data_IF_515667756223
#
_entry.id   IF_515667756223
#
_cell.length_a   1.000
_cell.length_b   1.000
_cell.length_c   1.000
_cell.angle_alpha   90.00
_cell.angle_beta   90.00
_cell.angle_gamma   90.00
#
_symmetry.space_group_name_H-M   'P 1'
#
loop_
_entity.id
_entity.type
_entity.pdbx_description
1 polymer ?
#
# COMPACT_ATOMS: atom_id res chain seq x y z
N UNK A 1 38.62 -12.80 -8.70
CA UNK A 1 38.15 -13.99 -8.56
C UNK A 1 37.41 -14.27 -7.13
N UNK A 2 37.93 -14.84 -6.24
CA UNK A 2 37.52 -14.70 -4.70
C UNK A 2 35.69 -13.99 -4.46
N UNK A 3 36.48 -12.43 -4.86
CA UNK A 3 35.10 -11.15 -4.22
C UNK A 3 33.57 -11.95 -5.44
N UNK A 4 34.34 -11.60 -6.30
CA UNK A 4 33.25 -12.35 -7.52
C UNK A 4 31.97 -13.45 -7.44
N UNK A 5 33.01 -14.49 -7.40
CA UNK A 5 32.10 -16.01 -6.70
C UNK A 5 31.32 -15.65 -5.50
N UNK A 6 31.96 -15.02 -4.09
CA UNK A 6 30.89 -14.91 -3.69
C UNK A 6 29.52 -14.11 -3.43
N UNK A 7 29.74 -12.67 -4.09
CA UNK A 7 28.66 -11.82 -5.08
C UNK A 7 27.65 -13.09 -5.45
N UNK A 8 28.25 -13.83 -6.72
CA UNK A 8 27.45 -14.56 -7.05
C UNK A 8 26.71 -15.37 -6.38
N UNK A 9 27.29 -16.65 -5.61
CA UNK A 9 26.86 -17.63 -4.81
C UNK A 9 25.95 -16.51 -3.81
N UNK A 10 26.15 -15.86 -3.20
CA UNK A 10 25.25 -15.06 -2.53
C UNK A 10 23.59 -14.51 -3.25
N UNK A 11 23.82 -14.06 -4.53
CA UNK A 11 22.97 -14.24 -5.13
C UNK A 11 22.10 -14.80 -5.65
N UNK A 12 22.29 -16.08 -5.87
CA UNK A 12 21.73 -17.13 -5.67
C UNK A 12 21.22 -18.26 -4.20
N UNK A 13 21.97 -17.89 -3.13
CA UNK A 13 20.72 -18.17 -2.23
C UNK A 13 20.09 -16.88 -2.21
N UNK A 14 19.77 -15.77 -2.55
CA UNK A 14 19.01 -15.38 -2.15
C UNK A 14 17.80 -15.39 -3.00
N UNK A 15 18.12 -16.09 -4.27
CA UNK A 15 16.76 -16.57 -5.74
C UNK A 15 16.13 -17.83 -4.95
N UNK A 16 17.00 -18.07 -3.78
CA UNK A 16 15.91 -19.33 -3.03
C UNK A 16 15.18 -19.42 -1.91
N UNK A 17 16.14 -18.23 -1.34
CA UNK A 17 15.35 -17.23 0.24
C UNK A 17 15.38 -16.02 0.14
N UNK A 18 14.94 -15.31 0.18
CA UNK A 18 14.98 -13.91 -0.08
C UNK A 18 14.93 -12.94 1.27
N UNK A 19 16.08 -13.88 2.03
CA UNK A 19 16.26 -13.32 2.95
C UNK A 19 17.51 -12.86 3.31
N UNK A 20 18.30 -11.54 3.10
CA UNK A 20 19.30 -11.39 3.35
C UNK A 20 20.05 -11.91 4.62
N UNK A 21 19.76 -12.09 5.59
CA UNK A 21 20.69 -12.69 6.97
C UNK A 21 20.94 -13.91 6.71
N UNK A 22 19.70 -14.78 5.88
CA UNK A 22 20.17 -15.93 5.71
C UNK A 22 20.86 -16.26 4.49
N UNK A 23 21.11 -15.55 3.45
CA UNK A 23 21.89 -15.67 2.20
C UNK A 23 23.12 -15.59 2.71
N UNK A 24 23.89 -14.24 3.41
CA UNK A 24 24.64 -13.99 4.20
C UNK A 24 25.27 -14.86 4.83
N UNK A 25 24.64 -15.77 6.31
CA UNK A 25 24.77 -17.24 6.68
C UNK A 25 25.68 -17.90 5.79
N UNK A 26 25.06 -18.31 4.64
CA UNK A 26 25.31 -19.59 3.90
C UNK A 26 26.67 -19.21 3.93
N UNK A 27 27.01 -18.31 2.60
CA UNK A 27 27.78 -17.31 1.99
C UNK A 27 29.62 -17.15 3.00
N UNK A 28 28.88 -16.81 4.15
CA UNK A 28 29.74 -16.47 5.51
C UNK A 28 30.33 -14.67 5.47
N UNK A 29 29.31 -14.02 4.82
CA UNK A 29 29.74 -12.67 4.89
C UNK A 29 28.63 -11.92 5.67
N UNK A 30 29.64 -10.68 6.17
CA UNK A 30 28.45 -10.15 7.30
C UNK A 30 27.13 -9.01 5.98
N UNK A 31 25.91 -8.77 6.74
CA UNK A 31 25.47 -7.46 6.46
C UNK A 31 26.14 -6.19 5.62
N UNK A 32 26.77 -5.55 6.42
CA UNK A 32 27.61 -4.65 6.46
C UNK A 32 27.86 -4.72 4.71
N UNK A 33 28.63 -6.27 4.18
CA UNK A 33 29.53 -6.14 3.74
C UNK A 33 28.84 -6.12 1.88
N UNK A 34 27.58 -6.65 2.38
CA UNK A 34 26.56 -6.56 1.14
C UNK A 34 25.85 -5.60 1.26
N UNK A 35 25.61 -4.81 2.22
CA UNK A 35 24.84 -3.62 1.84
C UNK A 35 25.64 -2.38 1.22
N UNK A 36 27.23 -2.40 1.45
CA UNK A 36 28.27 -1.64 1.28
C UNK A 36 28.12 -2.02 -0.36
N UNK A 37 28.18 -3.05 -1.00
CA UNK A 37 28.31 -3.42 -2.02
C UNK A 37 27.26 -2.74 -2.82
N UNK A 38 25.60 -3.02 -1.97
CA UNK A 38 24.62 -2.54 -2.90
C UNK A 38 24.32 -1.12 -3.25
N UNK A 39 25.36 -0.28 -2.78
CA UNK A 39 26.12 0.95 -2.90
C UNK A 39 26.84 1.28 -4.06
N UNK A 40 28.03 0.72 -3.92
CA UNK A 40 29.48 1.14 -4.52
C UNK A 40 28.92 0.34 -5.56
N UNK A 41 28.71 -1.01 -6.25
CA UNK A 41 28.22 -1.39 -7.71
C UNK A 41 26.67 -1.15 -7.82
N UNK A 42 26.28 -0.24 -9.08
CA UNK A 42 25.00 -0.35 -9.21
C UNK A 42 24.77 -2.01 -10.21
N UNK A 43 25.72 -2.56 -10.65
CA UNK A 43 24.99 -3.39 -10.96
C UNK A 43 24.61 -4.64 -10.15
N UNK A 44 25.55 -5.03 -9.18
CA UNK A 44 25.17 -6.00 -7.91
C UNK A 44 23.94 -5.22 -7.74
N UNK A 45 23.57 -4.17 -7.45
CA UNK A 45 22.25 -3.55 -6.76
C UNK A 45 21.20 -3.91 -7.86
N UNK A 46 21.21 -3.77 -9.03
CA UNK A 46 20.48 -4.68 -9.47
C UNK A 46 20.48 -6.08 -10.04
N UNK A 47 21.30 -7.03 -10.13
CA UNK A 47 21.91 -8.29 -10.07
C UNK A 47 20.61 -8.69 -8.88
N UNK A 48 20.84 -8.11 -7.20
CA UNK A 48 20.58 -8.61 -6.08
C UNK A 48 18.63 -8.30 -5.74
N UNK A 49 18.14 -7.05 -6.64
CA UNK A 49 16.69 -6.57 -6.47
C UNK A 49 16.06 -8.03 -7.76
N UNK A 50 16.73 -7.77 -8.28
CA UNK A 50 16.01 -9.26 -9.01
C UNK A 50 16.51 -10.74 -8.80
N UNK A 51 16.89 -11.06 -7.90
CA UNK A 51 17.48 -12.25 -7.20
C UNK A 51 16.38 -12.13 -6.07
N UNK A 52 15.96 -10.97 -5.04
CA UNK A 52 15.17 -10.79 -3.87
C UNK A 52 13.41 -11.27 -4.90
N UNK A 53 13.28 -10.79 -6.32
CA UNK A 53 12.20 -11.01 -7.04
C UNK A 53 11.59 -12.45 -7.26
N UNK A 54 13.02 -12.63 -7.58
CA UNK A 54 12.83 -14.37 -8.13
C UNK A 54 12.36 -15.09 -6.89
N UNK A 55 12.98 -15.03 -5.77
CA UNK A 55 12.97 -15.57 -4.29
C UNK A 55 11.66 -15.34 -3.65
N UNK A 56 11.01 -14.32 -4.09
CA UNK A 56 9.59 -13.78 -3.33
C UNK A 56 8.89 -14.45 -4.46
N UNK A 57 8.61 -14.38 -5.55
CA UNK A 57 8.19 -15.40 -6.75
C UNK A 57 8.01 -16.97 -6.42
N UNK A 58 9.72 -17.40 -5.95
CA UNK A 58 9.08 -18.73 -5.60
C UNK A 58 8.29 -18.99 -4.37
N UNK A 59 8.67 -18.50 -2.98
CA UNK A 59 8.34 -18.22 -2.02
C UNK A 59 6.77 -18.40 -1.70
N UNK A 60 6.29 -17.48 -2.99
CA UNK A 60 4.77 -17.76 -3.25
C UNK A 60 4.51 -18.78 -3.82
N UNK A 61 4.87 -18.96 -4.80
CA UNK A 61 4.32 -20.31 -5.38
C UNK A 61 4.31 -22.04 -4.15
N UNK A 62 5.42 -21.69 -2.95
CA UNK A 62 5.51 -22.46 -2.37
C UNK A 62 4.11 -22.42 -1.37
N UNK A 63 3.95 -20.77 -0.69
CA UNK A 63 2.86 -20.48 -0.24
C UNK A 63 1.18 -21.02 -0.52
N UNK A 64 1.26 -21.05 -1.73
CA UNK A 64 0.21 -21.24 -2.42
C UNK A 64 0.43 -22.83 -2.30
N UNK A 65 0.97 -23.66 -2.77
CA UNK A 65 0.86 -25.18 -2.88
C UNK A 65 0.56 -25.56 -1.10
N UNK A 66 1.29 -24.68 0.26
CA UNK A 66 1.24 -24.74 1.42
C UNK A 66 -0.77 -24.66 1.92
N UNK A 67 -0.78 -23.66 1.39
CA UNK A 67 -2.21 -23.07 1.30
C UNK A 67 -3.25 -24.14 1.03
N UNK A 68 -3.08 -24.85 -0.07
CA UNK A 68 -3.54 -26.10 -0.72
C UNK A 68 -3.54 -27.08 0.14
N UNK A 69 -2.84 -27.13 0.73
CA UNK A 69 -2.53 -28.52 1.59
C UNK A 69 -3.65 -28.18 3.19
N UNK A 70 -3.47 -27.27 3.73
CA UNK A 70 -4.01 -26.48 4.37
C UNK A 70 -5.66 -26.46 4.30
N UNK A 71 -6.15 -26.66 3.28
CA UNK A 71 -7.50 -26.33 2.47
C UNK A 71 -8.10 -27.83 2.41
N UNK A 72 -6.90 -28.94 1.82
CA UNK A 72 -7.31 -30.16 1.75
C UNK A 72 -7.76 -30.97 3.31
N UNK A 73 -6.47 -30.56 4.18
CA UNK A 73 -6.67 -31.06 5.84
C UNK A 73 -7.88 -30.30 6.57
N UNK A 74 -8.88 -29.03 6.09
CA UNK A 74 -10.23 -28.65 6.38
C UNK A 74 -9.75 -27.33 7.59
N UNK A 75 -8.95 -27.18 7.22
CA UNK A 75 -8.14 -25.94 7.97
C UNK A 75 -9.16 -24.47 7.56
N UNK A 76 -10.12 -24.18 8.51
CA UNK A 76 -11.40 -23.17 8.58
C UNK A 76 -10.72 -21.83 7.93
N UNK A 77 -9.20 -21.62 8.38
CA UNK A 77 -8.67 -19.91 8.48
C UNK A 77 -8.26 -20.26 7.02
N UNK A 78 -7.40 -20.62 6.25
CA UNK A 78 -6.88 -21.19 5.07
C UNK A 78 -8.24 -21.16 4.06
N UNK A 79 -9.27 -21.72 4.15
CA UNK A 79 -10.53 -22.02 3.45
C UNK A 79 -11.32 -20.43 3.17
N UNK A 80 -11.57 -19.86 4.63
CA UNK A 80 -12.08 -18.60 4.46
C UNK A 80 -11.36 -17.90 4.23
N UNK A 81 -9.71 -17.99 3.65
CA UNK A 81 -8.94 -17.06 3.37
C UNK A 81 -9.20 -16.65 1.83
N UNK A 82 -9.05 -17.90 1.48
CA UNK A 82 -9.27 -18.63 0.11
C UNK A 82 -10.50 -17.94 -0.62
N UNK A 83 -11.54 -18.26 0.03
CA UNK A 83 -12.70 -18.01 0.05
C UNK A 83 -12.97 -16.46 -0.75
N UNK A 84 -12.61 -16.11 0.34
CA UNK A 84 -12.73 -14.16 0.63
C UNK A 84 -11.91 -13.24 -0.28
N UNK A 85 -11.25 -14.07 -0.92
CA UNK A 85 -10.59 -13.62 -1.93
C UNK A 85 -10.62 -14.18 -3.25
N UNK A 86 -11.36 -15.10 -3.61
CA UNK A 86 -11.00 -15.68 -4.84
C UNK A 86 -12.60 -15.53 -5.68
N UNK A 87 -13.32 -15.73 -4.55
CA UNK A 87 -15.10 -15.64 -4.27
C UNK A 87 -16.18 -14.49 -4.24
N UNK A 88 -16.53 -13.37 -5.31
CA UNK A 88 -17.16 -12.37 -5.02
C UNK A 88 -18.30 -12.40 -3.74
N UNK A 89 -18.74 -13.69 -3.59
CA UNK A 89 -19.94 -13.96 -2.53
C UNK A 89 -19.19 -13.89 -0.96
N UNK A 90 -17.99 -14.00 -0.91
CA UNK A 90 -17.82 -14.27 0.39
C UNK A 90 -16.52 -12.86 0.62
N UNK A 91 -16.66 -12.22 -0.49
CA UNK A 91 -15.95 -10.79 -0.03
C UNK A 91 -16.82 -9.88 1.23
N UNK A 92 -15.47 -9.27 1.82
CA UNK A 92 -16.18 -8.57 3.31
C UNK A 92 -16.94 -7.52 2.84
N UNK A 93 -18.34 -6.99 3.00
CA UNK A 93 -19.28 -6.03 2.87
C UNK A 93 -18.70 -4.93 3.94
N UNK A 94 -18.27 -3.98 3.21
CA UNK A 94 -17.59 -3.03 4.30
C UNK A 94 -19.01 -2.02 3.96
N UNK A 95 -19.64 -1.71 5.39
CA UNK A 95 -20.84 -1.29 5.26
C UNK A 95 -20.40 0.49 5.41
N UNK A 96 -20.91 1.42 5.06
CA UNK A 96 -20.64 2.40 5.15
C UNK A 96 -22.12 3.49 5.83
N UNK A 97 -21.67 3.66 6.89
CA UNK A 97 -22.87 4.38 7.77
C UNK A 97 -22.18 5.69 7.42
N UNK A 98 -22.93 6.45 6.84
CA UNK A 98 -22.31 7.91 6.18
C UNK A 98 -23.46 8.96 7.43
N UNK A 99 -22.97 8.99 9.11
CA UNK A 99 -23.90 9.82 9.84
C UNK A 99 -23.58 11.20 8.75
N UNK A 100 -24.68 11.77 7.63
CA UNK A 100 -24.90 12.78 7.39
C UNK A 100 -25.71 13.40 8.40
N UNK A 101 -24.49 14.60 9.30
CA UNK A 101 -24.81 15.38 10.14
C UNK A 101 -26.35 15.94 9.62
N UNK A 102 -27.42 15.50 10.89
CA UNK A 102 -28.79 16.06 10.82
C UNK A 102 -29.01 16.42 9.07
N UNK A 103 -29.99 16.47 8.79
CA UNK A 103 -30.23 16.98 7.22
C UNK A 103 -31.26 18.63 8.38
N UNK A 104 -31.11 19.24 9.38
CA UNK A 104 -31.18 20.13 10.23
C UNK A 104 -30.68 20.98 10.89
N UNK A 105 -29.18 21.11 10.40
CA UNK A 105 -27.96 21.77 10.83
C UNK A 105 -28.41 23.53 10.10
N UNK A 106 -28.57 24.08 11.24
CA UNK A 106 -28.81 25.52 10.75
C UNK A 106 -27.78 26.10 10.48
N UNK A 107 -27.77 26.73 9.14
CA UNK A 107 -26.31 27.57 9.01
C UNK A 107 -26.09 28.26 10.11
N UNK A 108 -24.92 28.21 10.36
CA UNK A 108 -24.19 29.29 11.57
C UNK A 108 -24.44 30.84 11.47
N UNK A 109 -24.46 31.87 11.93
CA UNK A 109 -24.64 33.05 11.31
C UNK A 109 -23.77 33.42 10.15
N UNK A 110 -22.45 33.10 10.85
CA UNK A 110 -21.47 33.49 9.49
C UNK A 110 -20.88 32.44 8.52
N UNK A 111 -21.89 31.18 8.50
CA UNK A 111 -21.69 30.59 7.03
C UNK A 111 -23.12 31.32 6.20
N UNK A 112 -23.95 31.79 7.46
CA UNK A 112 -25.63 32.33 5.93
C UNK A 112 -25.29 33.84 5.82
N UNK A 113 -24.03 34.27 6.36
CA UNK A 113 -23.24 35.50 5.72
C UNK A 113 -22.60 35.50 4.44
N UNK A 114 -21.79 34.84 4.34
CA UNK A 114 -21.18 34.33 3.05
C UNK A 114 -21.98 33.88 2.04
N UNK A 115 -23.30 32.20 2.09
CA UNK A 115 -24.04 32.39 1.63
C UNK A 115 -24.88 33.71 0.65
N UNK A 116 -25.32 34.44 1.72
CA UNK A 116 -25.52 35.38 1.43
C UNK A 116 -25.26 36.32 0.74
N UNK A 117 -23.66 36.64 0.67
CA UNK A 117 -22.79 37.19 0.00
C UNK A 117 -22.53 36.92 -1.49
N UNK A 118 -22.24 35.43 -1.68
CA UNK A 118 -22.31 34.44 -2.64
C UNK A 118 -23.47 34.93 -3.51
N UNK A 119 -24.69 34.49 -2.88
CA UNK A 119 -25.86 34.45 -3.86
C UNK A 119 -26.04 36.32 -4.52
N UNK A 120 -25.89 37.48 -3.86
CA UNK A 120 -25.79 38.63 -4.15
C UNK A 120 -24.95 38.54 -5.11
N UNK A 121 -23.68 38.18 -5.06
CA UNK A 121 -22.71 38.19 -5.90
C UNK A 121 -23.03 37.88 -7.64
N UNK A 122 -23.70 36.37 -7.40
CA UNK A 122 -24.57 35.83 -8.58
C UNK A 122 -25.63 36.61 -8.85
N UNK A 123 -26.13 37.70 -8.40
CA UNK A 123 -27.15 38.40 -8.67
C UNK A 123 -28.50 37.74 -8.59
N UNK A 124 -28.50 35.97 -7.38
CA UNK A 124 -29.90 36.00 -6.95
C UNK A 124 -30.87 36.84 -6.57
N UNK A 125 -29.42 37.93 -5.80
CA UNK A 125 -30.55 38.12 -4.72
C UNK A 125 -30.02 39.99 -4.81
N UNK A 126 -31.26 40.65 -4.70
CA UNK A 126 -31.37 42.18 -4.85
C UNK A 126 -29.80 42.83 -4.26
N UNK A 127 -29.11 43.58 -4.63
CA UNK A 127 -28.01 44.25 -3.85
C UNK A 127 -28.53 45.36 -3.01
N UNK A 128 -28.98 45.63 -2.29
CA UNK A 128 -29.19 46.97 -1.43
C UNK A 128 -28.10 47.95 -1.52
N UNK A 129 -28.29 48.58 -3.05
CA UNK A 129 -27.52 49.79 -2.63
C UNK A 129 -28.35 51.15 -3.02
N UNK A 130 -28.94 50.91 -1.77
CA UNK A 130 -29.51 52.30 -1.27
C UNK A 130 -28.55 53.22 -0.65
N UNK A 131 -27.62 53.98 -0.88
CA UNK A 131 -26.99 55.00 -0.78
C UNK A 131 -27.52 56.02 -2.10
N UNK A 132 -28.80 56.47 -1.01
CA UNK A 132 -28.77 58.33 -1.27
C UNK A 132 -28.01 59.22 -0.12
N UNK A 133 -26.92 60.03 -0.59
CA UNK A 133 -27.17 61.32 -1.10
C UNK A 133 -28.34 62.10 -1.14
N UNK A 134 -27.78 63.00 0.10
CA UNK A 134 -28.64 64.14 0.39
C UNK A 134 -28.39 65.11 1.57
N UNK A 135 -27.83 66.04 1.41
CA UNK A 135 -27.12 67.08 1.92
C UNK A 135 -28.03 67.88 3.09
#
# INVERSE_FOLDING_TARGET
MKKYKTKNDFLEHLKRIPIVQVACEKVGISRNTVYRWRKEDLKFHHDMEQALAEGEALVNDMGESQLLTLIKEKNWSAISFWLRHRNPRFKDKVEVTTTTGDDNEVLTPTQTAIVHKALQLAAILPTNNNKNEER
#
